data_IF_417243982238
#
_entry.id   IF_417243982238
#
_cell.length_a   1.000
_cell.length_b   1.000
_cell.length_c   1.000
_cell.angle_alpha   90.00
_cell.angle_beta   90.00
_cell.angle_gamma   90.00
#
_symmetry.space_group_name_H-M   'P 1'
#
loop_
_entity.id
_entity.type
_entity.pdbx_description
1 polymer ?
#
# COMPACT_ATOMS: atom_id res chain seq x y z
N UNK A 1 -81.09 47.10 21.89
CA UNK A 1 -80.42 45.40 21.79
C UNK A 1 -78.98 45.06 21.32
N UNK A 2 -77.94 45.16 21.79
CA UNK A 2 -76.79 45.22 21.69
C UNK A 2 -75.92 44.11 21.46
N UNK A 3 -75.28 43.60 20.29
CA UNK A 3 -75.05 42.11 20.20
C UNK A 3 -73.41 42.40 20.93
N UNK A 4 -72.87 41.70 22.01
CA UNK A 4 -71.64 41.38 22.64
C UNK A 4 -71.11 39.98 21.94
N UNK A 5 -70.13 40.46 20.53
CA UNK A 5 -69.30 39.49 20.44
C UNK A 5 -68.15 39.38 21.26
N UNK A 6 -68.32 38.26 22.42
CA UNK A 6 -67.26 37.64 22.71
C UNK A 6 -66.28 37.01 21.72
N UNK A 7 -64.63 37.86 21.97
CA UNK A 7 -63.46 37.49 21.18
C UNK A 7 -63.22 36.72 22.25
N UNK A 8 -63.69 35.81 22.78
CA UNK A 8 -63.04 34.24 23.38
C UNK A 8 -60.99 34.34 22.51
N UNK A 9 -60.55 35.19 22.75
CA UNK A 9 -58.86 35.00 22.31
C UNK A 9 -58.43 33.55 23.07
N UNK A 10 -59.08 32.71 22.20
CA UNK A 10 -58.25 30.63 22.40
C UNK A 10 -56.83 31.07 22.45
N UNK A 11 -56.00 31.45 23.75
CA UNK A 11 -54.68 31.37 23.99
C UNK A 11 -54.23 30.00 23.15
N UNK A 12 -53.51 30.09 21.97
CA UNK A 12 -53.29 29.35 21.33
C UNK A 12 -51.98 27.86 22.18
N UNK A 13 -52.12 26.78 22.32
CA UNK A 13 -51.42 26.04 23.05
C UNK A 13 -49.76 26.28 22.79
N UNK A 14 -49.27 26.61 23.53
CA UNK A 14 -47.53 26.86 23.98
C UNK A 14 -46.73 25.67 23.88
N UNK A 15 -46.86 25.56 22.40
CA UNK A 15 -45.67 24.44 21.49
C UNK A 15 -44.65 24.48 22.49
N UNK A 16 -43.98 23.23 23.31
CA UNK A 16 -42.93 22.89 23.82
C UNK A 16 -42.11 23.19 22.60
N UNK A 17 -41.07 24.26 23.27
CA UNK A 17 -40.09 23.99 21.59
C UNK A 17 -39.03 22.42 21.93
N UNK A 18 -39.23 21.96 21.05
CA UNK A 18 -38.99 20.31 20.89
C UNK A 18 -37.39 20.40 20.36
N UNK A 19 -36.67 21.08 19.94
CA UNK A 19 -35.30 21.53 19.81
C UNK A 19 -34.82 22.61 20.31
N UNK A 20 -33.27 22.90 20.31
CA UNK A 20 -32.29 24.19 20.71
C UNK A 20 -31.26 24.00 19.77
N UNK A 21 -31.15 25.10 19.26
CA UNK A 21 -29.83 25.45 18.47
C UNK A 21 -28.24 24.62 18.96
N UNK A 22 -28.10 24.15 17.99
CA UNK A 22 -26.40 23.57 18.38
C UNK A 22 -25.63 24.23 17.63
N UNK A 23 -24.31 24.75 18.10
CA UNK A 23 -23.08 25.33 17.29
C UNK A 23 -22.96 26.74 17.54
N UNK A 24 -22.02 27.11 17.09
CA UNK A 24 -21.83 28.45 17.04
C UNK A 24 -22.23 29.38 15.99
N UNK A 25 -23.36 29.54 16.39
CA UNK A 25 -24.45 30.64 15.66
C UNK A 25 -24.17 31.97 16.86
N UNK A 26 -24.17 32.85 15.72
CA UNK A 26 -24.54 34.83 16.30
C UNK A 26 -25.87 35.23 15.70
N UNK A 27 -26.19 35.63 16.74
CA UNK A 27 -27.04 36.76 16.53
C UNK A 27 -26.54 37.91 15.39
N UNK A 28 -27.55 38.00 14.32
CA UNK A 28 -26.83 39.24 13.26
C UNK A 28 -26.86 40.69 14.15
N UNK A 29 -27.81 40.64 15.01
CA UNK A 29 -28.10 41.94 15.47
C UNK A 29 -27.09 42.33 16.59
N UNK A 30 -26.69 41.56 17.80
CA UNK A 30 -26.09 41.49 18.67
C UNK A 30 -24.56 40.95 19.02
N UNK A 31 -24.33 39.93 17.99
CA UNK A 31 -23.38 39.00 17.92
C UNK A 31 -23.54 37.92 19.23
N UNK A 32 -24.42 37.67 20.20
CA UNK A 32 -24.33 37.70 21.19
C UNK A 32 -24.65 35.51 20.50
N UNK A 33 -23.87 34.73 20.76
CA UNK A 33 -24.17 32.90 20.67
C UNK A 33 -25.78 32.81 21.21
N UNK A 34 -25.96 31.69 19.94
CA UNK A 34 -27.22 31.50 20.01
C UNK A 34 -27.59 30.01 20.32
N UNK A 35 -26.44 29.27 20.88
CA UNK A 35 -26.33 27.95 21.13
C UNK A 35 -27.41 27.87 22.58
N UNK A 36 -28.26 26.53 22.50
CA UNK A 36 -29.00 26.79 23.42
C UNK A 36 -30.36 27.52 23.57
N UNK A 37 -30.54 28.18 22.62
CA UNK A 37 -31.87 29.07 22.19
C UNK A 37 -32.89 27.81 21.98
N UNK A 38 -34.19 28.53 22.07
CA UNK A 38 -34.96 27.15 21.62
C UNK A 38 -35.41 27.56 19.81
N UNK A 39 -35.63 26.32 19.48
CA UNK A 39 -36.36 26.74 18.39
C UNK A 39 -37.97 26.32 17.67
N UNK A 40 -38.33 27.78 17.58
CA UNK A 40 -39.50 27.77 17.17
C UNK A 40 -40.02 27.82 15.67
N UNK A 41 -40.86 27.17 15.39
CA UNK A 41 -41.52 26.88 14.20
C UNK A 41 -42.75 28.39 14.03
N UNK A 42 -42.55 29.30 12.89
CA UNK A 42 -43.78 30.47 12.62
C UNK A 42 -44.75 29.64 12.14
N UNK A 43 -46.06 29.76 12.07
CA UNK A 43 -46.81 28.79 12.13
C UNK A 43 -47.68 28.97 10.44
N UNK A 44 -47.37 30.67 10.31
CA UNK A 44 -48.32 31.02 8.80
C UNK A 44 -46.68 30.92 7.65
N UNK A 45 -45.63 30.54 7.92
CA UNK A 45 -44.46 30.47 6.84
C UNK A 45 -44.32 28.99 7.13
N UNK A 46 -44.03 28.17 7.73
CA UNK A 46 -43.26 27.13 8.68
C UNK A 46 -41.65 27.22 8.42
N UNK A 47 -41.16 28.72 8.33
CA UNK A 47 -40.14 29.17 8.88
C UNK A 47 -39.29 28.83 10.28
N UNK A 48 -37.96 27.98 10.28
CA UNK A 48 -37.83 27.64 11.50
C UNK A 48 -37.02 28.98 11.96
N UNK A 49 -36.98 29.34 13.36
CA UNK A 49 -36.40 30.76 14.07
C UNK A 49 -35.84 30.78 15.27
N UNK A 50 -35.20 31.59 16.03
CA UNK A 50 -34.85 31.22 17.30
C UNK A 50 -34.59 32.91 17.57
N UNK A 51 -35.20 33.02 19.07
CA UNK A 51 -35.07 34.30 19.12
C UNK A 51 -33.59 34.34 20.20
N UNK A 52 -32.85 35.45 20.01
CA UNK A 52 -32.04 35.91 21.20
C UNK A 52 -31.77 35.82 22.17
N UNK A 53 -31.67 35.53 22.95
CA UNK A 53 -31.59 35.83 24.71
C UNK A 53 -31.34 37.11 25.56
N UNK A 54 -30.51 38.22 24.81
CA UNK A 54 -30.44 39.55 25.13
C UNK A 54 -31.21 39.95 24.17
N UNK A 55 -30.96 40.23 22.94
CA UNK A 55 -31.91 41.54 22.24
C UNK A 55 -32.99 41.28 22.15
N UNK A 56 -33.31 39.98 21.96
CA UNK A 56 -34.94 39.21 21.63
C UNK A 56 -35.38 39.10 19.70
N UNK A 57 -34.70 39.87 19.41
CA UNK A 57 -34.31 39.73 17.99
C UNK A 57 -34.67 38.27 17.67
N UNK A 58 -35.59 38.41 16.51
CA UNK A 58 -35.79 36.64 15.52
C UNK A 58 -34.90 36.52 14.71
N UNK A 59 -33.63 35.16 15.03
CA UNK A 59 -32.75 34.78 13.96
C UNK A 59 -33.24 33.71 13.16
N UNK A 60 -33.73 34.09 11.69
CA UNK A 60 -34.33 32.92 10.84
C UNK A 60 -33.03 31.82 10.88
N UNK A 61 -33.70 31.01 11.26
CA UNK A 61 -32.73 29.61 11.00
C UNK A 61 -32.50 28.79 9.41
N UNK A 62 -32.38 30.00 8.78
CA UNK A 62 -31.83 29.04 7.29
C UNK A 62 -30.90 27.81 7.94
N UNK A 63 -31.59 26.43 7.20
CA UNK A 63 -31.31 25.48 7.01
C UNK A 63 -30.09 25.37 6.18
N UNK A 64 -28.76 26.02 6.68
CA UNK A 64 -27.72 26.00 5.52
C UNK A 64 -27.30 24.58 5.42
N UNK A 65 -27.60 23.66 4.00
CA UNK A 65 -27.98 22.32 3.56
C UNK A 65 -27.21 21.52 4.51
N UNK A 66 -27.85 20.39 5.15
CA UNK A 66 -27.80 19.42 6.05
C UNK A 66 -26.85 18.60 5.20
N UNK A 67 -25.76 18.82 4.34
CA UNK A 67 -24.46 18.58 4.31
C UNK A 67 -23.52 17.97 5.47
N UNK A 68 -23.89 18.96 6.88
CA UNK A 68 -22.94 18.40 7.76
C UNK A 68 -22.99 16.79 8.06
N UNK A 69 -24.44 16.56 8.59
CA UNK A 69 -24.02 14.92 8.51
C UNK A 69 -23.52 13.71 7.13
N UNK A 70 -23.79 14.51 6.48
CA UNK A 70 -23.41 13.76 5.19
C UNK A 70 -21.59 13.48 4.81
N UNK A 71 -21.61 15.14 5.40
CA UNK A 71 -20.06 15.07 5.09
C UNK A 71 -19.40 14.67 6.49
N UNK A 72 -19.97 14.06 8.16
CA UNK A 72 -19.27 13.37 8.63
C UNK A 72 -19.49 12.04 7.90
N UNK A 73 -20.43 11.43 7.08
CA UNK A 73 -20.96 9.99 6.82
C UNK A 73 -19.26 9.75 5.61
N UNK A 74 -19.70 10.89 4.75
CA UNK A 74 -18.78 10.96 3.71
C UNK A 74 -17.23 10.61 3.96
N UNK A 75 -16.93 11.62 5.69
CA UNK A 75 -15.54 11.27 5.91
C UNK A 75 -15.41 9.43 6.66
N UNK A 76 -16.64 9.07 7.18
CA UNK A 76 -15.98 7.75 7.57
C UNK A 76 -16.03 7.05 6.76
N UNK A 77 -16.48 6.83 5.20
CA UNK A 77 -16.35 5.87 4.07
C UNK A 77 -15.23 6.42 3.27
N UNK A 78 -14.69 7.53 2.93
CA UNK A 78 -13.35 7.75 2.38
C UNK A 78 -12.26 7.34 3.82
N UNK A 79 -12.18 7.43 4.81
CA UNK A 79 -11.57 6.33 5.64
C UNK A 79 -11.71 5.35 5.46
N UNK A 80 -13.00 4.68 5.69
CA UNK A 80 -12.78 3.01 5.25
C UNK A 80 -12.19 2.68 3.91
N UNK A 81 -12.51 3.50 2.92
CA UNK A 81 -12.00 3.39 2.26
C UNK A 81 -10.29 3.28 1.69
N UNK A 82 -10.34 4.02 2.24
CA UNK A 82 -8.56 4.12 2.26
C UNK A 82 -7.70 2.94 2.93
N UNK A 83 -8.34 2.50 4.39
CA UNK A 83 -7.63 1.72 5.22
C UNK A 83 -7.79 0.22 4.45
N UNK A 84 -9.02 -0.23 4.11
CA UNK A 84 -9.26 -1.04 2.81
C UNK A 84 -8.04 -1.24 1.84
N UNK A 85 -7.94 -0.20 1.00
CA UNK A 85 -6.97 0.01 -0.35
C UNK A 85 -5.56 0.00 0.43
N UNK A 86 -5.27 0.61 1.70
CA UNK A 86 -3.95 -0.18 2.49
C UNK A 86 -3.40 -1.33 3.08
N UNK A 87 -4.88 -2.08 3.28
CA UNK A 87 -5.16 -3.47 3.27
C UNK A 87 -4.83 -3.97 2.28
N UNK A 88 -5.52 -4.13 0.98
CA UNK A 88 -5.33 -4.45 -0.17
C UNK A 88 -3.65 -4.33 -0.62
N UNK A 89 -3.30 -3.64 -0.38
CA UNK A 89 -1.99 -2.81 -0.78
C UNK A 89 -1.15 -3.62 -0.02
N UNK A 90 -1.04 -3.66 1.10
CA UNK A 90 -0.16 -4.52 2.25
C UNK A 90 -0.05 -5.84 1.73
N UNK A 91 -1.19 -6.76 1.36
CA UNK A 91 -1.62 -7.79 0.72
C UNK A 91 -0.88 -8.30 -0.66
N UNK A 92 -0.93 -7.56 -1.63
CA UNK A 92 -0.08 -7.45 -2.40
C UNK A 92 0.99 -7.32 -2.63
N UNK A 93 1.50 -6.21 -1.40
CA UNK A 93 3.00 -6.50 -1.40
C UNK A 93 3.23 -7.98 -1.03
N UNK A 94 2.72 -8.44 0.26
CA UNK A 94 3.25 -9.44 0.81
C UNK A 94 2.99 -10.86 -0.55
N UNK A 95 2.05 -10.62 -0.86
CA UNK A 95 1.98 -11.75 -1.84
C UNK A 95 3.14 -11.33 -3.31
N UNK A 96 3.40 -10.39 -3.39
CA UNK A 96 4.07 -10.53 -4.56
C UNK A 96 5.67 -10.26 -4.05
N UNK A 97 5.86 -10.10 -2.88
CA UNK A 97 7.21 -10.89 -2.00
C UNK A 97 7.49 -12.06 -1.89
N UNK A 98 6.27 -13.15 -2.37
CA UNK A 98 5.97 -14.01 -1.81
C UNK A 98 6.73 -14.72 -3.13
N UNK A 99 6.05 -14.52 -4.27
CA UNK A 99 5.77 -14.93 -5.64
C UNK A 99 7.10 -15.07 -6.52
N UNK A 100 8.43 -14.26 -5.89
CA UNK A 100 9.72 -14.03 -6.65
C UNK A 100 10.50 -14.34 -6.08
N UNK A 101 10.48 -14.96 -5.10
CA UNK A 101 11.73 -16.42 -4.53
C UNK A 101 11.28 -17.64 -5.44
N UNK A 102 10.84 -17.66 -5.70
CA UNK A 102 10.09 -18.85 -6.75
C UNK A 102 10.70 -18.73 -8.13
N UNK A 103 11.22 -17.38 -8.75
CA UNK A 103 11.50 -16.94 -9.89
C UNK A 103 13.15 -17.15 -10.11
N UNK A 104 13.70 -16.91 -8.34
CA UNK A 104 14.67 -16.86 -8.10
C UNK A 104 14.74 -18.23 -8.37
N UNK A 105 14.54 -19.54 -8.24
CA UNK A 105 14.89 -20.68 -8.99
C UNK A 105 15.22 -21.09 -10.23
N UNK A 106 14.42 -19.95 -10.77
CA UNK A 106 14.84 -19.96 -12.64
C UNK A 106 16.36 -19.51 -12.94
N UNK A 107 16.49 -18.60 -12.24
CA UNK A 107 17.52 -18.33 -12.32
C UNK A 107 18.52 -18.86 -12.16
N UNK A 108 18.67 -20.01 -11.10
CA UNK A 108 19.33 -20.97 -10.21
C UNK A 108 19.45 -22.17 -11.20
N UNK A 109 17.95 -22.21 -11.99
CA UNK A 109 18.22 -23.60 -13.55
C UNK A 109 19.08 -23.10 -14.53
N UNK A 110 19.14 -21.60 -14.83
CA UNK A 110 19.68 -21.14 -16.01
C UNK A 110 21.53 -21.41 -15.71
N UNK A 111 22.04 -21.10 -14.51
CA UNK A 111 22.88 -20.70 -13.69
C UNK A 111 23.67 -22.43 -13.98
N UNK A 112 22.64 -23.22 -14.03
CA UNK A 112 23.05 -24.97 -13.97
C UNK A 112 24.07 -25.02 -15.75
N UNK A 113 23.63 -24.35 -16.70
CA UNK A 113 23.65 -24.69 -17.98
C UNK A 113 25.62 -24.00 -17.86
N UNK A 114 25.47 -22.95 -17.17
CA UNK A 114 26.87 -22.56 -17.18
C UNK A 114 27.78 -23.64 -15.98
N UNK A 115 27.66 -24.33 -15.53
CA UNK A 115 27.95 -25.50 -14.46
C UNK A 115 28.43 -26.65 -15.37
N UNK A 116 27.21 -26.59 -16.05
CA UNK A 116 27.58 -28.07 -17.01
C UNK A 116 28.39 -28.00 -18.13
N UNK A 117 28.28 -26.43 -18.42
CA UNK A 117 29.70 -25.84 -19.33
C UNK A 117 31.21 -26.28 -19.08
N UNK A 118 31.64 -25.46 -17.24
CA UNK A 118 32.72 -25.66 -16.87
C UNK A 118 32.95 -27.23 -16.66
N UNK A 119 31.95 -27.86 -16.51
CA UNK A 119 32.19 -29.56 -16.38
C UNK A 119 32.80 -30.11 -18.00
N UNK A 120 32.30 -29.92 -18.91
CA UNK A 120 32.44 -30.54 -19.82
C UNK A 120 33.81 -30.50 -20.51
N UNK A 121 34.35 -28.41 -20.14
CA UNK A 121 35.49 -27.74 -20.15
C UNK A 121 36.55 -28.95 -19.77
N UNK A 122 36.23 -29.28 -18.64
CA UNK A 122 37.40 -30.29 -18.03
C UNK A 122 36.85 -31.88 -18.13
N UNK A 123 36.48 -32.63 -19.64
CA UNK A 123 36.55 -33.51 -20.34
C UNK A 123 35.14 -34.30 -19.97
N UNK A 124 34.48 -33.51 -18.59
CA UNK A 124 33.43 -34.44 -18.33
C UNK A 124 32.09 -34.22 -19.14
N UNK A 125 31.42 -35.24 -19.38
CA UNK A 125 30.39 -36.03 -20.08
C UNK A 125 28.58 -35.77 -19.38
N UNK A 126 27.95 -35.60 -19.87
CA UNK A 126 26.53 -35.50 -19.34
C UNK A 126 25.51 -36.42 -20.14
N UNK A 127 26.41 -37.16 -21.00
CA UNK A 127 25.23 -37.79 -21.80
C UNK A 127 24.93 -39.11 -20.45
N UNK A 128 23.95 -39.46 -21.35
CA UNK A 128 22.92 -40.97 -20.27
C UNK A 128 24.02 -42.03 -20.20
N UNK A 129 23.49 -43.29 -19.27
CA UNK A 129 24.08 -44.40 -19.39
C UNK A 129 24.26 -45.65 -20.84
N UNK A 130 22.94 -44.94 -21.59
CA UNK A 130 22.74 -45.40 -22.78
C UNK A 130 24.08 -44.94 -24.18
N UNK A 131 24.42 -43.42 -23.60
CA UNK A 131 25.59 -42.13 -24.31
C UNK A 131 24.77 -41.99 -25.33
N UNK A 132 23.37 -42.26 -25.82
CA UNK A 132 22.40 -41.62 -27.01
C UNK A 132 21.82 -40.44 -27.12
N UNK A 133 22.22 -39.76 -25.97
CA UNK A 133 21.74 -38.67 -25.73
C UNK A 133 22.05 -37.96 -24.42
N UNK A 134 22.09 -36.74 -24.83
CA UNK A 134 22.98 -35.27 -24.27
C UNK A 134 22.10 -34.86 -23.41
N UNK A 135 21.66 -35.32 -22.11
CA UNK A 135 20.66 -34.66 -20.85
C UNK A 135 21.01 -32.93 -20.48
N UNK A 136 22.23 -33.02 -20.98
CA UNK A 136 22.84 -31.55 -20.65
C UNK A 136 22.39 -31.18 -19.06
N UNK A 137 21.85 -29.96 -18.56
CA UNK A 137 21.80 -29.49 -17.43
C UNK A 137 21.00 -30.33 -16.44
N UNK A 138 19.94 -31.70 -17.13
CA UNK A 138 19.03 -32.30 -16.73
C UNK A 138 19.80 -33.79 -16.58
N UNK A 139 20.98 -34.06 -16.60
CA UNK A 139 21.64 -35.47 -16.72
C UNK A 139 22.07 -35.39 -14.61
N UNK A 140 22.28 -36.73 -14.68
CA UNK A 140 22.34 -36.44 -12.76
C UNK A 140 24.01 -36.00 -12.77
N UNK A 141 24.12 -34.98 -11.60
CA UNK A 141 25.42 -34.23 -11.34
C UNK A 141 26.59 -35.11 -10.52
N UNK A 142 27.61 -35.16 -11.67
CA UNK A 142 28.56 -35.40 -10.80
C UNK A 142 29.24 -35.21 -9.38
N UNK A 143 28.67 -35.82 -8.31
CA UNK A 143 29.05 -35.66 -6.89
C UNK A 143 30.30 -35.47 -6.85
N UNK A 144 31.30 -36.28 -7.12
CA UNK A 144 32.93 -36.23 -6.56
C UNK A 144 33.67 -35.19 -7.11
N UNK A 145 33.36 -34.53 -8.76
CA UNK A 145 33.56 -33.15 -8.95
C UNK A 145 32.87 -32.20 -8.75
N UNK A 146 31.77 -32.47 -8.21
CA UNK A 146 31.08 -30.86 -7.19
C UNK A 146 31.35 -30.54 -6.07
N UNK A 147 32.18 -31.87 -5.64
CA UNK A 147 32.39 -31.94 -3.50
C UNK A 147 34.19 -31.59 -4.03
N UNK A 148 34.82 -31.28 -5.42
CA UNK A 148 36.21 -31.20 -5.95
C UNK A 148 36.32 -29.42 -5.51
N UNK A 149 37.41 -29.02 -5.34
CA UNK A 149 37.73 -27.12 -5.27
C UNK A 149 37.29 -26.54 -6.63
N UNK A 150 37.36 -27.08 -7.74
CA UNK A 150 37.19 -27.14 -9.15
C UNK A 150 36.01 -26.64 -9.38
N UNK A 151 34.97 -27.94 -9.11
CA UNK A 151 33.46 -27.68 -8.93
C UNK A 151 32.93 -26.79 -7.92
N UNK A 152 33.49 -25.94 -6.91
CA UNK A 152 33.13 -25.20 -5.99
C UNK A 152 33.22 -23.86 -6.75
N UNK A 153 34.46 -23.90 -6.92
CA UNK A 153 34.59 -22.60 -7.50
C UNK A 153 33.65 -22.69 -9.03
N UNK A 154 33.97 -23.38 -10.27
CA UNK A 154 32.23 -23.04 -11.15
C UNK A 154 31.24 -22.92 -10.59
N UNK A 155 30.95 -23.61 -9.73
CA UNK A 155 29.25 -23.20 -8.59
C UNK A 155 29.16 -21.68 -8.66
N UNK A 156 30.52 -21.32 -8.05
CA UNK A 156 29.86 -19.70 -7.40
C UNK A 156 30.35 -18.96 -8.69
N UNK A 157 31.32 -19.34 -9.42
CA UNK A 157 31.21 -18.43 -10.84
C UNK A 157 29.98 -18.44 -11.45
N UNK A 158 29.52 -19.96 -11.49
CA UNK A 158 28.03 -19.98 -12.38
C UNK A 158 26.97 -18.59 -11.87
N UNK A 159 26.98 -18.08 -10.61
CA UNK A 159 26.05 -17.27 -10.06
C UNK A 159 26.36 -15.84 -10.82
N UNK A 160 27.07 -15.39 -11.47
CA UNK A 160 28.02 -14.45 -11.89
C UNK A 160 27.46 -14.65 -13.50
N UNK A 161 27.11 -15.68 -13.92
CA UNK A 161 27.08 -16.02 -15.64
C UNK A 161 26.15 -15.24 -16.18
N UNK A 162 25.87 -14.52 -17.12
CA UNK A 162 25.51 -13.41 -18.06
C UNK A 162 23.95 -14.14 -18.24
N UNK A 163 23.71 -15.20 -18.54
CA UNK A 163 22.90 -16.29 -18.56
C UNK A 163 21.81 -16.34 -17.57
N UNK A 164 22.34 -16.35 -16.24
CA UNK A 164 21.27 -16.50 -15.10
C UNK A 164 21.54 -14.77 -14.64
N UNK A 165 21.77 -14.50 -14.74
CA UNK A 165 21.46 -12.62 -14.40
C UNK A 165 20.77 -11.72 -15.37
N UNK A 166 20.25 -12.25 -16.63
CA UNK A 166 19.66 -11.44 -17.37
C UNK A 166 18.32 -11.91 -16.70
N UNK A 167 17.95 -12.68 -17.09
CA UNK A 167 16.54 -13.38 -16.50
C UNK A 167 16.42 -12.71 -14.91
N UNK A 168 17.13 -12.93 -13.91
CA UNK A 168 17.03 -12.19 -12.61
C UNK A 168 17.08 -11.19 -12.80
N UNK A 169 17.69 -10.12 -13.41
CA UNK A 169 17.31 -9.07 -13.43
C UNK A 169 15.93 -8.39 -14.02
N UNK A 170 15.52 -9.52 -14.79
CA UNK A 170 14.10 -8.81 -15.93
C UNK A 170 12.97 -9.13 -14.71
N UNK A 171 13.34 -10.52 -14.40
CA UNK A 171 12.11 -10.13 -12.63
C UNK A 171 12.86 -9.23 -11.64
N UNK A 172 13.49 -9.64 -11.22
CA UNK A 172 13.69 -8.04 -10.20
C UNK A 172 13.05 -6.82 -10.75
N UNK A 173 13.25 -6.34 -11.95
CA UNK A 173 12.72 -5.07 -12.30
C UNK A 173 10.97 -5.14 -12.42
N UNK A 174 10.77 -6.24 -12.67
CA UNK A 174 9.12 -6.59 -12.67
C UNK A 174 8.47 -6.42 -11.60
N UNK A 175 8.95 -7.21 -10.76
CA UNK A 175 8.34 -7.23 -9.94
C UNK A 175 9.10 -6.14 -8.45
N UNK A 176 10.08 -5.29 -9.18
CA UNK A 176 10.01 -3.57 -8.50
C UNK A 176 8.82 -3.19 -8.97
N UNK A 177 8.75 -3.16 -10.45
CA UNK A 177 7.44 -2.31 -10.91
C UNK A 177 6.05 -2.73 -10.26
N UNK A 178 5.69 -3.73 -10.22
CA UNK A 178 4.47 -4.23 -9.36
C UNK A 178 4.54 -3.86 -8.10
N UNK A 179 5.65 -3.52 -7.48
CA UNK A 179 5.49 -3.13 -5.87
C UNK A 179 5.06 -1.88 -5.73
N UNK A 180 5.93 -1.00 -6.80
CA UNK A 180 5.54 0.37 -6.37
C UNK A 180 4.61 1.32 -6.40
N UNK A 181 3.08 0.50 -7.50
CA UNK A 181 1.70 1.76 -6.72
C UNK A 181 1.14 1.13 -5.28
N UNK A 182 1.85 -0.05 -5.45
CA UNK A 182 1.75 -0.23 -3.28
C UNK A 182 2.29 0.22 -2.82
N UNK A 183 3.40 0.28 -3.02
CA UNK A 183 4.38 1.38 -1.31
C UNK A 183 4.34 2.83 -1.86
N UNK A 184 3.71 3.49 -2.88
CA UNK A 184 3.21 4.92 -2.87
C UNK A 184 2.41 5.14 -2.07
N UNK A 185 1.07 4.17 -2.08
CA UNK A 185 0.00 3.74 -0.98
C UNK A 185 0.53 4.01 0.39
N UNK A 186 1.28 2.87 1.03
CA UNK A 186 1.86 2.48 2.38
C UNK A 186 2.94 4.16 2.43
N UNK A 187 3.48 4.38 1.79
CA UNK A 187 4.35 5.62 1.99
C UNK A 187 3.51 7.39 1.97
N UNK A 188 2.61 7.50 1.38
CA UNK A 188 1.25 7.96 1.60
C UNK A 188 0.38 8.06 2.98
N UNK A 189 0.02 6.62 3.15
CA UNK A 189 -0.80 6.40 4.66
C UNK A 189 0.21 7.02 6.13
N UNK A 190 1.61 6.52 5.29
CA UNK A 190 2.89 6.80 6.47
C UNK A 190 3.19 8.27 6.51
N UNK A 191 2.83 9.26 6.01
CA UNK A 191 2.82 10.47 5.74
C UNK A 191 3.65 11.38 7.26
N UNK A 192 3.07 10.94 8.38
CA UNK A 192 3.24 11.62 9.75
C UNK A 192 4.12 10.66 9.96
N UNK A 193 4.48 9.57 10.13
CA UNK A 193 5.76 9.42 10.47
C UNK A 193 7.11 9.91 10.24
N UNK A 194 7.95 9.59 10.79
CA UNK A 194 9.25 9.70 10.25
C UNK A 194 9.78 8.95 9.52
N UNK A 195 10.48 9.70 8.04
CA UNK A 195 11.15 9.26 7.08
C UNK A 195 11.50 7.88 7.19
N UNK A 196 12.75 7.04 8.13
CA UNK A 196 13.39 6.31 8.26
C UNK A 196 11.98 4.95 8.70
N UNK A 197 11.49 5.68 9.56
CA UNK A 197 10.14 4.45 10.11
C UNK A 197 9.49 4.20 8.14
N UNK A 198 9.12 4.91 7.71
CA UNK A 198 8.40 4.61 6.84
C UNK A 198 9.15 4.03 5.04
N UNK A 199 10.50 4.05 5.29
CA UNK A 199 11.35 3.56 4.88
C UNK A 199 11.35 1.96 5.14
N UNK A 200 11.54 1.66 6.68
CA UNK A 200 11.76 0.13 7.04
C UNK A 200 10.26 -0.20 7.13
N UNK A 201 9.13 -0.03 7.10
CA UNK A 201 7.94 -0.61 6.68
C UNK A 201 8.18 -0.73 4.91
N UNK A 202 8.29 0.20 4.17
CA UNK A 202 8.48 0.31 3.14
C UNK A 202 9.35 -1.27 2.36
N UNK A 203 10.45 -1.17 3.44
CA UNK A 203 11.26 -2.60 2.92
C UNK A 203 10.91 -3.36 3.58
N UNK A 204 10.04 -4.24 4.90
CA UNK A 204 9.77 -4.75 5.59
C UNK A 204 9.05 -5.69 5.33
N UNK A 205 7.61 -5.06 4.83
CA UNK A 205 6.42 -5.73 4.49
C UNK A 205 7.06 -6.66 3.49
N UNK A 206 7.58 -6.29 2.09
CA UNK A 206 7.72 -7.29 0.92
C UNK A 206 8.66 -8.14 1.24
N UNK A 207 9.41 -7.60 2.16
CA UNK A 207 11.08 -9.19 2.75
C UNK A 207 9.78 -9.77 3.49
N UNK A 208 8.95 -9.52 4.28
CA UNK A 208 8.04 -10.92 5.35
C UNK A 208 7.62 -11.35 4.53
N UNK A 209 6.74 -11.22 3.31
CA UNK A 209 6.34 -12.42 2.10
C UNK A 209 7.26 -12.61 1.47
N UNK A 210 8.81 -12.74 1.24
CA UNK A 210 9.73 -13.47 0.46
C UNK A 210 10.15 -14.38 1.54
N UNK A 211 10.71 -14.04 2.51
CA UNK A 211 11.06 -14.97 3.90
C UNK A 211 10.44 -15.73 4.35
N UNK A 212 8.46 -15.49 4.56
CA UNK A 212 8.31 -16.55 4.34
C UNK A 212 7.85 -17.70 3.19
N UNK A 213 7.40 -17.40 2.03
CA UNK A 213 7.67 -18.28 0.63
C UNK A 213 8.72 -18.73 0.85
N UNK A 214 10.14 -18.24 1.14
CA UNK A 214 11.49 -18.82 1.08
C UNK A 214 10.90 -20.34 1.88
N UNK A 215 10.98 -19.76 3.35
CA UNK A 215 10.44 -20.61 4.78
C UNK A 215 9.54 -22.10 4.16
N UNK A 216 8.41 -21.39 3.52
CA UNK A 216 7.56 -22.59 2.57
C UNK A 216 8.23 -23.24 1.78
N UNK A 217 9.20 -22.84 0.43
CA UNK A 217 9.66 -23.60 -0.33
C UNK A 217 10.88 -24.61 0.66
N UNK A 218 11.53 -23.98 1.12
CA UNK A 218 12.58 -24.98 2.51
C UNK A 218 11.84 -25.79 2.92
N UNK A 219 10.92 -25.99 3.47
CA UNK A 219 9.69 -26.12 4.50
C UNK A 219 9.23 -27.78 3.61
N UNK A 220 9.28 -27.82 2.08
CA UNK A 220 8.92 -28.52 1.35
C UNK A 220 9.76 -29.44 0.74
N UNK A 221 10.87 -28.63 0.45
CA UNK A 221 12.02 -29.58 0.00
C UNK A 221 12.48 -30.67 1.23
N UNK A 222 12.06 -29.71 2.39
CA UNK A 222 13.31 -30.72 3.62
C UNK A 222 11.93 -31.83 4.32
N UNK A 223 10.90 -32.03 3.87
CA UNK A 223 9.93 -32.66 3.69
C UNK A 223 10.09 -34.03 2.87
N UNK A 224 10.15 -33.14 1.54
CA UNK A 224 10.16 -34.51 0.32
C UNK A 224 12.00 -35.01 0.01
N UNK A 225 12.27 -34.89 0.66
CA UNK A 225 13.87 -35.34 0.51
C UNK A 225 14.46 -35.72 1.74
N UNK A 226 14.88 -37.02 2.01
CA UNK A 226 16.44 -37.17 2.39
C UNK A 226 17.32 -37.08 1.03
N UNK A 227 18.18 -36.15 0.43
CA UNK A 227 18.75 -35.50 -0.84
C UNK A 227 18.74 -36.97 -1.67
N UNK A 228 17.96 -37.20 -2.21
CA UNK A 228 18.39 -38.32 -3.21
C UNK A 228 20.11 -38.36 -3.80
N UNK A 229 20.27 -39.44 -3.73
CA UNK A 229 21.91 -39.61 -4.21
C UNK A 229 21.96 -39.71 -6.08
N UNK A 230 21.15 -39.26 -6.66
CA UNK A 230 20.67 -38.76 -8.07
C UNK A 230 20.28 -37.86 -8.33
N UNK A 231 20.45 -36.24 -7.78
CA UNK A 231 20.38 -35.06 -8.31
C UNK A 231 20.71 -34.38 -9.55
N UNK A 232 19.88 -33.81 -10.60
CA UNK A 232 20.10 -33.40 -11.44
C UNK A 232 21.12 -32.21 -11.45
N UNK A 233 21.75 -31.51 -12.15
CA UNK A 233 22.46 -30.10 -12.11
C UNK A 233 22.01 -29.15 -11.68
N UNK A 234 20.48 -29.29 -12.48
CA UNK A 234 19.52 -28.35 -11.57
C UNK A 234 18.50 -28.18 -10.41
N UNK A 235 18.64 -29.37 -10.25
CA UNK A 235 18.84 -29.42 -8.71
C UNK A 235 19.70 -29.25 -7.85
N UNK A 236 21.03 -29.55 -8.38
CA UNK A 236 22.00 -28.95 -7.44
C UNK A 236 22.10 -27.65 -7.33
N UNK A 237 22.15 -27.26 -8.56
CA UNK A 237 22.21 -25.50 -9.01
C UNK A 237 21.14 -24.95 -7.98
N UNK A 238 20.05 -25.47 -7.81
CA UNK A 238 18.79 -24.84 -7.45
C UNK A 238 19.10 -24.47 -5.66
N UNK A 239 19.33 -25.93 -4.87
CA UNK A 239 19.71 -26.16 -4.02
C UNK A 239 20.87 -24.95 -3.52
N UNK A 240 22.33 -24.95 -4.35
CA UNK A 240 23.32 -24.07 -3.63
C UNK A 240 23.27 -22.86 -4.44
N UNK A 241 22.56 -22.51 -5.32
CA UNK A 241 22.52 -20.81 -5.60
C UNK A 241 21.24 -20.29 -5.50
N UNK A 242 20.22 -21.16 -5.35
CA UNK A 242 18.33 -20.38 -4.75
C UNK A 242 18.94 -19.57 -3.69
N UNK A 243 19.58 -19.50 -2.80
CA UNK A 243 19.50 -18.86 -1.39
C UNK A 243 20.66 -17.33 -1.70
N UNK A 244 21.16 -17.37 -3.10
CA UNK A 244 21.69 -16.47 -3.37
C UNK A 244 21.22 -15.42 -4.22
N UNK A 245 20.35 -16.00 -5.51
CA UNK A 245 19.31 -15.42 -5.90
C UNK A 245 18.49 -14.70 -4.80
N UNK A 246 17.78 -15.70 -3.96
CA UNK A 246 16.37 -15.46 -3.44
C UNK A 246 17.15 -14.36 -2.52
N UNK A 247 18.06 -14.00 -1.85
CA UNK A 247 18.47 -13.22 -0.99
C UNK A 247 18.80 -11.83 -1.66
N UNK A 248 19.66 -12.50 -2.73
CA UNK A 248 19.75 -10.75 -3.56
C UNK A 248 18.36 -10.06 -4.12
N UNK A 249 17.22 -10.67 -4.52
CA UNK A 249 16.08 -10.63 -4.97
C UNK A 249 15.15 -10.08 -3.34
N UNK A 250 15.21 -10.55 -2.44
CA UNK A 250 15.18 -10.00 -1.42
C UNK A 250 15.37 -8.86 -0.56
N UNK A 251 16.57 -8.36 -1.13
CA UNK A 251 17.42 -6.89 -1.06
C UNK A 251 17.06 -5.97 -2.03
N UNK A 252 16.84 -6.79 -3.35
CA UNK A 252 16.14 -5.13 -4.22
C UNK A 252 15.04 -5.35 -4.32
N UNK A 253 14.40 -5.93 -3.80
CA UNK A 253 12.42 -5.86 -3.14
C UNK A 253 12.63 -4.69 -1.81
N UNK A 254 13.72 -4.74 -0.78
CA UNK A 254 13.40 -3.81 0.25
C UNK A 254 13.78 -2.79 -0.23
N UNK A 255 14.59 -2.86 -1.10
CA UNK A 255 15.14 -1.50 -1.86
C UNK A 255 14.21 -0.76 -2.19
N UNK A 256 13.58 -1.19 -3.51
CA UNK A 256 12.71 -1.12 -4.12
C UNK A 256 11.61 -0.36 -3.20
N UNK A 257 11.37 -0.82 -2.43
CA UNK A 257 9.92 -0.79 -1.35
C UNK A 257 10.27 0.71 -0.58
N UNK A 258 11.48 0.90 -0.31
CA UNK A 258 11.79 1.77 0.87
C UNK A 258 12.12 3.09 0.43
N UNK A 259 12.46 2.61 -0.64
CA UNK A 259 13.30 3.84 -2.06
C UNK A 259 11.49 4.83 -2.31
N UNK A 260 10.85 3.69 -2.59
CA UNK A 260 9.20 4.35 -3.10
C UNK A 260 8.52 4.07 -2.36
N UNK A 261 8.48 4.12 -0.69
CA UNK A 261 7.79 4.85 0.46
C UNK A 261 8.09 6.09 0.91
N UNK A 262 9.70 6.00 0.96
CA UNK A 262 10.27 7.73 0.54
C UNK A 262 10.01 8.43 -0.08
N UNK A 263 9.56 8.16 -1.49
CA UNK A 263 9.32 9.04 -2.48
C UNK A 263 8.17 9.46 -3.14
N UNK A 264 7.26 8.76 -1.88
CA UNK A 264 5.94 8.81 -2.44
C UNK A 264 4.92 9.90 -1.80
N UNK A 265 5.13 10.18 -0.92
CA UNK A 265 4.91 12.12 -0.74
C UNK A 265 5.32 13.02 -1.43
N UNK A 266 6.65 13.55 -2.02
CA UNK A 266 7.46 14.39 -3.21
C UNK A 266 6.54 13.85 -4.33
N UNK A 267 6.47 12.86 -4.75
CA UNK A 267 5.66 12.33 -6.06
C UNK A 267 4.33 12.63 -5.88
N UNK A 268 3.74 12.42 -4.83
CA UNK A 268 1.89 12.83 -5.22
C UNK A 268 1.73 14.78 -5.15
N UNK A 269 3.08 15.09 -4.26
CA UNK A 269 2.68 16.32 -4.69
C UNK A 269 3.07 17.15 -5.91
N UNK A 270 3.83 16.40 -6.69
CA UNK A 270 4.29 16.56 -8.00
C UNK A 270 3.14 16.32 -9.20
N UNK A 271 2.49 15.57 -9.08
CA UNK A 271 1.17 14.36 -9.22
C UNK A 271 -0.28 16.39 -9.34
N UNK A 272 -0.55 16.09 -8.03
CA UNK A 272 -1.27 17.14 -7.94
C UNK A 272 -0.93 18.23 -8.46
N UNK A 273 0.23 18.60 -7.91
CA UNK A 273 0.44 20.02 -8.82
C UNK A 273 0.08 20.00 -10.21
N UNK A 274 0.69 18.95 -11.09
CA UNK A 274 0.19 18.83 -12.54
C UNK A 274 -1.50 18.83 -12.97
N UNK A 275 -2.10 17.71 -12.36
CA UNK A 275 -3.72 17.67 -12.00
C UNK A 275 -4.24 19.00 -11.94
N UNK A 276 -4.08 19.56 -10.45
CA UNK A 276 -4.96 20.47 -10.12
C UNK A 276 -4.86 21.49 -9.99
N UNK A 277 -5.87 22.85 -11.02
CA UNK A 277 -5.46 23.83 -11.06
C UNK A 277 -4.73 24.84 -9.87
N UNK A 278 -4.20 26.41 -10.16
CA UNK A 278 -4.21 26.65 -8.86
C UNK A 278 -5.05 26.99 -7.91
N UNK A 279 -6.37 27.43 -7.91
CA UNK A 279 -7.09 27.13 -7.08
C UNK A 279 -7.38 26.25 -6.20
N UNK A 280 -7.49 25.43 -6.94
CA UNK A 280 -7.70 23.79 -5.99
C UNK A 280 -6.57 23.06 -5.69
N UNK A 281 -5.25 23.75 -5.27
CA UNK A 281 -4.74 23.08 -4.74
C UNK A 281 -4.44 23.08 -2.84
N UNK A 282 -5.54 24.04 -2.86
CA UNK A 282 -5.77 24.45 -1.40
C UNK A 282 -6.41 22.80 -1.09
N UNK A 283 -7.20 22.24 -1.49
CA UNK A 283 -7.71 21.04 -1.06
C UNK A 283 -6.78 20.04 -0.47
N UNK A 284 -5.66 19.91 -1.38
CA UNK A 284 -4.39 19.36 -0.45
C UNK A 284 -3.14 19.86 -0.27
N UNK A 285 -3.55 20.87 0.80
CA UNK A 285 -3.03 22.07 0.98
C UNK A 285 -1.47 21.21 2.19
N UNK A 286 -2.33 20.25 2.82
CA UNK A 286 -1.91 19.63 3.87
C UNK A 286 -0.48 18.43 3.27
N UNK A 287 -0.62 18.40 2.12
CA UNK A 287 0.93 17.49 1.70
C UNK A 287 2.05 18.42 1.58
N UNK A 288 2.02 19.70 1.10
CA UNK A 288 2.98 20.78 1.22
C UNK A 288 3.42 21.50 2.39
N UNK A 289 2.35 21.28 3.44
CA UNK A 289 2.74 21.81 4.88
C UNK A 289 3.55 21.03 5.57
N UNK A 290 3.23 20.08 5.21
CA UNK A 290 4.09 18.61 5.79
C UNK A 290 5.27 18.68 5.68
N UNK A 291 5.46 19.00 4.59
CA UNK A 291 6.95 19.26 3.70
C UNK A 291 7.76 20.61 4.34
N UNK A 292 6.85 21.24 5.19
CA UNK A 292 7.39 22.37 5.78
C UNK A 292 7.67 23.60 4.03
N UNK A 293 6.76 23.46 2.64
CA UNK A 293 6.85 24.14 1.76
C UNK A 293 5.54 25.08 1.68
N UNK A 294 5.59 25.85 0.74
CA UNK A 294 4.36 26.64 0.49
C UNK A 294 3.80 26.20 -0.31
N UNK A 295 2.54 26.61 -0.20
CA UNK A 295 1.85 26.19 -1.48
C UNK A 295 1.74 26.26 -2.64
N UNK A 296 1.47 25.88 -4.13
CA UNK A 296 2.43 26.30 -5.26
C UNK A 296 1.12 27.20 -6.14
N UNK A 297 1.20 28.67 -6.46
CA UNK A 297 0.17 29.35 -7.11
C UNK A 297 0.34 29.59 -8.17
N UNK A 298 1.40 29.39 -9.17
CA UNK A 298 1.85 29.37 -10.51
C UNK A 298 1.08 27.82 -11.04
#
# INVERSE_FOLDING_TARGET
>A
MTSERDHSERAAPREVPRETVSGDRVCMECLHPLAGSAVMREPATGLLYCRCVECGAAAALLEYPTITPWIRRMKSVAAAFFVTMALLATLAAVGIGGLFPSIATEAADESANALVEAYRAQGGTTRDQSQQFDSGRFAVADQAWLASDEGRAALRASRMNLGALIPFLGFAVLGGAMLVPTMLLIGLAGMRRHPLVRAAIGGLVPSIGGVLAIAGVFAVMRVGTALPQNMTWTSYAAVENGPFFSGLMLAWLACVGAVTALMAPPLAAAIFRFILPPHDRRLVAWIWEWRGKPIPKD
#
